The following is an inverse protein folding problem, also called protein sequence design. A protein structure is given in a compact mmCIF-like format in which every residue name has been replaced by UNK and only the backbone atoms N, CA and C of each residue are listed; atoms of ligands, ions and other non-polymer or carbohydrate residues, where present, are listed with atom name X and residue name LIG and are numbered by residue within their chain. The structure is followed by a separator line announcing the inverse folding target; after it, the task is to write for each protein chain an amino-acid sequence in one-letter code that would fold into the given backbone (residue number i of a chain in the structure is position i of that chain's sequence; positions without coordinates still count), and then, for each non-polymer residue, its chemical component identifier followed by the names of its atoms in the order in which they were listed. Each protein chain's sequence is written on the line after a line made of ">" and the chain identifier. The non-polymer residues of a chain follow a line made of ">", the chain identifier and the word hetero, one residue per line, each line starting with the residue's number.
data_IF_407356932482
#
_entry.id   IF_407356932482
#
_cell.length_a   1.000
_cell.length_b   1.000
_cell.length_c   1.000
_cell.angle_alpha   90.00
_cell.angle_beta   90.00
_cell.angle_gamma   90.00
#
_symmetry.space_group_name_H-M   'P 1'
#
loop_
_entity.id
_entity.type
_entity.pdbx_description
1 polymer ?
#
# COMPACT_ATOMS: atom_id res chain seq x y z
N UNK A 1 -12.70 18.35 -16.35
CA UNK A 1 -11.34 17.79 -16.50
C UNK A 1 -10.86 16.98 -16.68
N UNK A 2 -10.41 16.15 -17.66
CA UNK A 2 -9.62 14.91 -17.83
C UNK A 2 -8.45 14.68 -16.89
N UNK A 3 -8.13 13.27 -16.88
CA UNK A 3 -7.00 12.99 -15.74
C UNK A 3 -5.64 11.94 -17.17
N UNK A 4 -4.84 12.89 -17.08
CA UNK A 4 -3.89 12.39 -17.85
C UNK A 4 -2.66 11.73 -16.75
N UNK A 5 -2.48 10.37 -16.89
CA UNK A 5 -1.84 9.73 -16.17
C UNK A 5 -0.92 8.73 -17.46
N UNK A 6 0.27 9.16 -16.98
CA UNK A 6 1.38 8.90 -16.91
C UNK A 6 2.53 7.44 -16.03
N UNK A 7 3.20 6.96 -16.51
CA UNK A 7 3.99 6.11 -15.61
C UNK A 7 5.58 5.86 -15.95
N UNK A 8 5.91 5.58 -14.36
CA UNK A 8 7.04 5.40 -13.92
C UNK A 8 7.58 4.37 -13.46
N UNK A 9 8.66 3.54 -14.14
CA UNK A 9 9.11 2.66 -14.01
C UNK A 9 10.51 2.54 -12.69
N UNK A 10 10.72 3.31 -12.47
CA UNK A 10 11.57 3.47 -11.03
C UNK A 10 10.35 3.78 -10.21
N UNK A 11 9.56 3.85 -9.93
CA UNK A 11 8.40 3.80 -9.01
C UNK A 11 7.49 2.99 -8.82
N UNK A 12 7.32 1.82 -7.77
CA UNK A 12 6.52 0.81 -7.73
C UNK A 12 4.99 0.95 -8.25
N UNK A 13 4.26 -0.01 -8.53
CA UNK A 13 2.82 -0.26 -8.99
C UNK A 13 1.92 0.90 -8.16
N UNK A 14 2.41 0.35 -7.07
CA UNK A 14 1.48 1.34 -5.49
C UNK A 14 1.87 2.34 -5.22
N UNK A 15 2.71 2.93 -6.16
CA UNK A 15 2.98 4.89 -5.83
C UNK A 15 2.52 5.48 -6.85
N UNK A 16 1.87 6.31 -6.48
CA UNK A 16 1.48 7.44 -7.42
C UNK A 16 1.58 9.08 -6.48
N UNK A 17 1.67 9.71 -7.50
CA UNK A 17 2.33 11.12 -7.29
C UNK A 17 1.67 12.29 -8.42
N UNK A 18 0.76 13.20 -7.72
CA UNK A 18 -0.13 14.26 -8.04
C UNK A 18 1.13 15.03 -8.91
N UNK A 19 1.21 15.50 -10.26
CA UNK A 19 1.80 16.65 -11.04
C UNK A 19 1.34 17.53 -11.20
N UNK A 20 0.32 17.55 -11.04
CA UNK A 20 -0.53 18.78 -11.46
C UNK A 20 -2.41 18.91 -10.90
N UNK A 21 -2.87 19.56 -10.20
CA UNK A 21 -4.13 19.58 -9.86
C UNK A 21 -4.82 19.52 -10.99
N UNK A 22 -5.91 18.88 -11.64
CA UNK A 22 -7.05 19.58 -12.32
C UNK A 22 -7.68 20.31 -11.68
N UNK A 23 -8.19 21.51 -13.38
CA UNK A 23 -9.17 22.11 -12.44
C UNK A 23 -10.65 22.35 -13.48
N UNK A 24 -11.90 22.37 -12.94
CA UNK A 24 -12.50 22.46 -14.19
C UNK A 24 -12.98 24.18 -14.86
N UNK A 25 -13.13 23.66 -16.15
CA UNK A 25 -13.24 24.69 -17.22
C UNK A 25 -14.82 25.26 -16.84
N UNK A 26 -15.28 26.77 -16.94
CA UNK A 26 -16.47 27.60 -16.87
C UNK A 26 -16.43 27.93 -18.11
N UNK A 27 -18.20 27.90 -18.39
CA UNK A 27 -18.56 28.62 -19.23
C UNK A 27 -20.08 29.18 -18.64
N UNK A 28 -20.10 30.22 -19.73
CA UNK A 28 -21.96 31.18 -18.78
C UNK A 28 -22.43 30.88 -20.17
N UNK A 29 -23.55 30.59 -20.03
CA UNK A 29 -24.84 30.42 -20.60
C UNK A 29 -25.88 31.38 -20.63
N UNK A 30 -26.18 32.40 -21.99
CA UNK A 30 -27.42 32.82 -21.20
C UNK A 30 -28.76 32.30 -22.16
N UNK A 31 -29.70 32.23 -21.05
CA UNK A 31 -30.86 31.89 -21.94
C UNK A 31 -31.98 32.38 -21.76
N UNK A 32 -33.08 32.28 -22.73
CA UNK A 32 -34.02 33.18 -22.47
C UNK A 32 -35.48 32.32 -22.34
N UNK A 33 -36.25 33.01 -20.99
CA UNK A 33 -37.12 31.57 -20.83
C UNK A 33 -38.33 32.44 -20.66
N UNK A 34 -39.21 31.57 -21.32
CA UNK A 34 -40.42 32.59 -21.23
C UNK A 34 -41.55 31.78 -20.29
N UNK A 35 -42.49 32.69 -20.04
CA UNK A 35 -43.66 31.50 -18.81
C UNK A 35 -44.42 32.07 -18.97
N UNK A 36 -45.57 31.34 -18.66
CA UNK A 36 -46.81 31.79 -18.77
C UNK A 36 -47.64 31.37 -17.88
N UNK A 37 -48.30 32.38 -16.33
CA UNK A 37 -48.70 31.71 -15.11
C UNK A 37 -48.07 31.09 -14.76
N UNK A 38 -46.38 31.69 -14.45
CA UNK A 38 -45.59 31.16 -13.71
C UNK A 38 -44.81 29.73 -14.09
N UNK A 39 -45.47 29.34 -15.19
CA UNK A 39 -45.46 27.64 -15.97
C UNK A 39 -44.36 28.32 -17.23
N UNK A 40 -42.98 27.73 -16.81
CA UNK A 40 -41.95 27.44 -18.06
C UNK A 40 -41.98 27.25 -18.93
N UNK A 41 -42.97 27.78 -20.40
CA UNK A 41 -43.14 27.44 -21.54
C UNK A 41 -42.32 27.30 -22.61
N UNK A 42 -40.94 27.98 -22.87
CA UNK A 42 -40.00 27.76 -23.71
C UNK A 42 -38.46 27.73 -22.64
N UNK A 43 -37.50 27.91 -23.40
CA UNK A 43 -36.23 27.73 -23.08
C UNK A 43 -35.32 27.77 -23.87
N UNK A 44 -34.77 28.72 -24.50
CA UNK A 44 -33.65 29.03 -25.99
C UNK A 44 -32.36 29.63 -25.49
N UNK A 45 -31.44 29.10 -25.67
CA UNK A 45 -29.89 29.16 -25.63
C UNK A 45 -29.62 30.61 -26.29
N UNK A 46 -29.86 31.43 -25.79
CA UNK A 46 -29.18 33.08 -26.49
C UNK A 46 -27.73 32.68 -26.90
N UNK A 47 -26.67 32.81 -26.06
CA UNK A 47 -25.09 32.83 -26.04
C UNK A 47 -24.78 31.46 -25.34
N UNK A 48 -23.38 31.34 -25.85
CA UNK A 48 -22.37 30.54 -25.03
C UNK A 48 -21.25 31.02 -25.04
N UNK A 49 -20.25 30.89 -23.60
CA UNK A 49 -19.13 31.73 -23.78
C UNK A 49 -18.11 31.15 -22.61
N UNK A 50 -17.05 30.67 -23.48
CA UNK A 50 -16.00 29.95 -22.43
C UNK A 50 -15.56 31.18 -21.51
N UNK A 51 -15.50 30.83 -20.77
CA UNK A 51 -15.04 31.58 -19.53
C UNK A 51 -13.80 31.02 -19.22
N UNK A 52 -13.40 30.14 -18.74
CA UNK A 52 -11.92 29.73 -18.53
C UNK A 52 -11.87 27.65 -19.27
N UNK A 53 -10.78 27.58 -19.69
CA UNK A 53 -10.72 26.13 -20.16
C UNK A 53 -10.26 25.56 -18.98
N UNK A 54 -10.78 23.22 -18.69
CA UNK A 54 -10.65 23.03 -17.76
C UNK A 54 -9.23 22.64 -17.98
N UNK A 55 -8.21 22.44 -16.92
CA UNK A 55 -6.64 22.43 -16.94
C UNK A 55 -6.79 20.57 -16.47
N UNK A 56 -6.30 19.61 -17.35
CA UNK A 56 -6.12 18.33 -17.21
C UNK A 56 -5.15 18.24 -15.09
N UNK A 57 -5.75 17.38 -15.13
CA UNK A 57 -5.30 16.65 -13.58
C UNK A 57 -3.83 15.51 -14.77
N UNK A 58 -2.79 15.81 -13.57
CA UNK A 58 -1.60 14.81 -14.33
C UNK A 58 -1.11 13.88 -12.97
N UNK A 59 -0.81 12.84 -13.16
CA UNK A 59 -0.52 11.42 -12.46
C UNK A 59 0.65 11.12 -13.00
N UNK A 60 1.51 10.74 -11.81
CA UNK A 60 2.59 9.95 -12.07
C UNK A 60 2.23 8.49 -11.78
N UNK A 61 1.70 7.52 -11.94
CA UNK A 61 2.06 5.71 -11.52
C UNK A 61 3.11 5.10 -11.29
N UNK A 62 3.84 4.34 -10.67
CA UNK A 62 4.66 3.32 -10.48
C UNK A 62 4.22 2.26 -11.79
N UNK A 63 5.31 1.86 -12.35
CA UNK A 63 5.50 0.65 -13.85
C UNK A 63 6.70 -0.02 -13.47
N UNK A 64 7.10 -0.08 -11.77
CA UNK A 64 8.37 -1.08 -11.71
C UNK A 64 7.62 -2.28 -12.14
N UNK A 65 8.57 -3.51 -12.58
CA UNK A 65 8.52 -4.78 -12.42
C UNK A 65 8.10 -5.42 -11.14
N UNK A 66 6.96 -5.77 -11.07
CA UNK A 66 6.71 -6.22 -9.72
C UNK A 66 7.34 -7.97 -9.92
N UNK A 67 7.98 -8.37 -9.17
CA UNK A 67 8.44 -9.82 -9.34
C UNK A 67 7.43 -11.09 -9.17
N UNK A 68 7.51 -11.67 -9.50
CA UNK A 68 5.99 -13.00 -9.67
C UNK A 68 5.57 -12.58 -8.48
N UNK A 69 4.63 -12.29 -8.15
CA UNK A 69 2.82 -12.47 -7.57
C UNK A 69 2.88 -13.42 -6.53
N UNK A 70 3.06 -13.47 -5.28
CA UNK A 70 3.10 -14.54 -4.41
C UNK A 70 1.98 -14.96 -4.77
N UNK A 71 2.05 -16.26 -4.68
CA UNK A 71 0.99 -17.56 -4.38
C UNK A 71 -0.84 -17.28 -4.26
N UNK A 72 -0.63 -16.15 -3.04
CA UNK A 72 -1.40 -16.18 -2.53
C UNK A 72 -2.00 -17.33 -0.74
N UNK A 73 -1.21 -17.88 -1.03
CA UNK A 73 -0.88 -19.26 -0.09
C UNK A 73 0.16 -19.19 0.76
N UNK A 74 -0.03 -18.71 1.89
CA UNK A 74 1.29 -18.75 2.76
C UNK A 74 1.43 -19.47 3.23
N UNK A 75 2.74 -19.78 2.99
CA UNK A 75 4.00 -20.74 4.06
C UNK A 75 3.78 -20.42 5.62
N UNK A 76 4.32 -21.55 6.66
CA UNK A 76 4.85 -21.06 8.03
C UNK A 76 6.29 -20.34 7.99
N UNK A 77 6.13 -19.51 8.25
CA UNK A 77 7.78 -18.29 8.55
C UNK A 77 8.94 -18.94 9.14
N UNK A 78 8.66 -19.91 10.22
CA UNK A 78 9.29 -20.22 10.96
C UNK A 78 8.92 -21.15 11.98
N UNK A 79 10.14 -22.65 12.43
CA UNK A 79 9.43 -23.49 13.18
C UNK A 79 9.64 -22.86 14.60
N UNK A 80 8.53 -23.10 14.87
CA UNK A 80 7.89 -22.79 16.59
C UNK A 80 6.72 -22.84 16.52
N UNK A 81 6.12 -22.75 18.24
CA UNK A 81 4.57 -22.85 18.43
C UNK A 81 3.75 -21.15 18.31
N UNK A 82 2.95 -21.47 18.18
CA UNK A 82 2.12 -20.31 18.38
C UNK A 82 1.90 -19.53 20.02
N UNK A 83 2.52 -18.47 20.59
CA UNK A 83 2.42 -18.39 21.83
C UNK A 83 1.59 -17.36 21.89
N UNK A 84 0.90 -16.39 21.25
CA UNK A 84 -0.07 -15.14 21.11
C UNK A 84 -0.92 -15.25 19.76
N UNK A 85 -2.34 -14.91 19.76
CA UNK A 85 -2.93 -15.06 18.34
C UNK A 85 -3.11 -13.32 18.12
N UNK A 86 -3.95 -13.55 17.20
CA UNK A 86 -4.11 -12.09 16.80
C UNK A 86 -5.79 -11.58 17.25
N UNK A 87 -5.45 -10.24 18.34
CA UNK A 87 -6.73 -10.15 18.80
C UNK A 87 -6.27 -9.48 19.89
N UNK A 88 -7.48 -8.94 20.39
CA UNK A 88 -7.58 -8.50 21.86
C UNK A 88 -7.03 -9.08 22.96
N UNK A 89 -5.67 -8.52 23.56
CA UNK A 89 -4.89 -9.49 24.13
C UNK A 89 -4.68 -8.10 25.98
N UNK A 90 -4.51 -8.48 26.80
CA UNK A 90 -4.69 -7.58 28.00
C UNK A 90 -4.12 -5.98 27.93
N UNK A 91 -5.69 -5.52 27.28
CA UNK A 91 -6.13 -3.99 27.10
C UNK A 91 -5.52 -3.62 25.73
N UNK A 92 -4.71 -4.26 24.70
CA UNK A 92 -4.39 -4.04 23.60
C UNK A 92 -4.74 -5.07 22.62
N UNK A 93 -5.09 -4.71 21.59
CA UNK A 93 -5.09 -5.22 19.96
C UNK A 93 -3.52 -5.79 19.50
N UNK A 94 -3.52 -7.20 19.54
CA UNK A 94 -2.44 -7.37 18.62
C UNK A 94 -2.69 -7.76 17.43
N UNK A 95 -1.58 -7.14 16.42
CA UNK A 95 -2.53 -7.50 14.94
C UNK A 95 -1.66 -8.34 14.18
N UNK A 96 -1.27 -9.42 14.61
CA UNK A 96 -0.53 -10.66 14.30
C UNK A 96 -0.46 -11.40 15.04
N UNK A 97 0.19 -12.77 14.92
CA UNK A 97 0.62 -13.91 15.67
C UNK A 97 2.03 -13.88 15.98
N UNK A 98 1.90 -14.38 17.63
CA UNK A 98 3.48 -14.09 17.81
C UNK A 98 4.17 -16.35 17.91
N UNK A 99 4.79 -16.50 17.17
CA UNK A 99 5.23 -17.78 17.24
C UNK A 99 6.45 -18.16 18.01
N UNK A 100 6.50 -18.60 19.06
CA UNK A 100 7.59 -18.86 20.15
C UNK A 100 9.03 -19.62 19.30
N UNK A 101 10.05 -19.80 19.26
CA UNK A 101 11.04 -19.78 18.61
C UNK A 101 12.27 -19.35 19.31
N UNK A 102 13.41 -20.00 19.34
CA UNK A 102 14.57 -20.00 19.79
C UNK A 102 15.48 -18.84 19.17
N UNK A 103 15.78 -17.79 19.66
CA UNK A 103 16.63 -17.30 19.18
C UNK A 103 17.66 -17.54 18.04
N UNK A 104 17.84 -16.60 16.66
CA UNK A 104 18.72 -17.69 15.26
C UNK A 104 17.68 -18.43 14.82
N UNK A 105 16.86 -18.77 15.39
CA UNK A 105 15.63 -19.60 14.28
C UNK A 105 15.71 -19.14 12.93
N UNK A 106 16.19 -19.87 11.92
CA UNK A 106 15.65 -18.87 10.49
C UNK A 106 14.41 -18.78 10.38
N UNK A 107 13.88 -16.94 9.80
CA UNK A 107 12.88 -16.65 9.41
C UNK A 107 12.77 -16.69 7.66
N UNK A 108 12.00 -17.13 7.16
CA UNK A 108 11.56 -17.50 5.99
C UNK A 108 10.38 -16.62 5.61
N UNK A 109 10.73 -16.20 4.32
CA UNK A 109 9.37 -15.63 3.23
C UNK A 109 8.18 -16.44 3.38
N UNK A 110 7.06 -16.02 3.46
CA UNK A 110 6.18 -16.89 3.81
C UNK A 110 5.16 -16.94 2.30
N UNK A 111 5.38 -16.20 1.29
CA UNK A 111 5.16 -16.26 0.14
C UNK A 111 6.50 -15.48 -1.14
N UNK A 112 6.37 -15.63 -2.23
CA UNK A 112 7.08 -14.36 -3.33
C UNK A 112 6.96 -13.47 -2.89
N UNK A 113 7.57 -12.18 -3.25
CA UNK A 113 7.33 -11.23 -3.14
C UNK A 113 8.65 -10.40 -3.46
N UNK A 114 8.53 -9.18 -3.35
CA UNK A 114 9.50 -8.00 -3.23
C UNK A 114 9.74 -7.51 -1.36
N UNK A 115 10.90 -7.15 -1.18
CA UNK A 115 11.37 -6.79 0.23
C UNK A 115 10.81 -5.14 0.57
N UNK A 116 9.93 -4.50 0.78
CA UNK A 116 9.39 -3.23 0.83
C UNK A 116 10.30 -2.23 1.88
N UNK A 117 10.62 -3.37 3.09
CA UNK A 117 11.06 -2.56 4.52
C UNK A 117 12.46 -3.70 5.09
N UNK A 118 13.29 -3.03 5.54
CA UNK A 118 13.94 -3.01 6.50
C UNK A 118 14.84 -2.63 7.22
N UNK A 119 14.86 -2.45 8.48
CA UNK A 119 14.94 -1.85 9.77
C UNK A 119 14.20 -2.07 10.99
N UNK A 120 14.62 -0.99 12.35
CA UNK A 120 14.12 -0.94 12.97
C UNK A 120 12.70 -0.15 12.83
N UNK A 121 11.82 -0.58 14.00
CA UNK A 121 10.47 0.19 13.94
C UNK A 121 9.81 0.02 15.44
N UNK A 122 10.54 0.92 15.98
CA UNK A 122 9.87 0.92 17.37
C UNK A 122 9.52 -0.35 18.11
N UNK A 123 8.36 -0.34 18.57
CA UNK A 123 8.00 -1.92 19.27
C UNK A 123 7.96 -3.08 18.31
N UNK A 124 8.00 -2.96 16.90
CA UNK A 124 8.10 -4.03 16.19
C UNK A 124 9.88 -4.81 16.43
N UNK A 125 11.09 -3.73 16.50
CA UNK A 125 12.33 -3.88 16.75
C UNK A 125 12.39 -4.05 15.37
N UNK A 126 13.85 -4.66 15.18
CA UNK A 126 14.20 -5.29 13.85
C UNK A 126 12.75 -6.17 12.57
N UNK A 127 12.53 -5.13 11.60
CA UNK A 127 11.49 -5.53 11.01
C UNK A 127 11.80 -5.53 9.60
N UNK A 128 11.54 -6.59 9.03
CA UNK A 128 11.16 -6.83 7.36
C UNK A 128 9.74 -6.91 7.19
N UNK A 129 9.44 -6.14 6.21
CA UNK A 129 7.73 -5.88 5.15
C UNK A 129 8.54 -6.60 3.71
N UNK A 130 7.21 -7.64 3.65
CA UNK A 130 7.41 -8.25 1.65
C UNK A 130 5.93 -8.05 1.37
N UNK A 131 6.00 -7.15 0.37
CA UNK A 131 4.82 -6.66 -0.64
C UNK A 131 4.59 -8.80 -1.63
N UNK A 132 3.56 -9.21 -1.38
CA UNK A 132 3.18 -10.33 -2.38
C UNK A 132 2.65 -9.82 -3.74
N UNK A 133 2.15 -8.78 -3.79
CA UNK A 133 1.59 -8.25 -4.71
C UNK A 133 0.08 -7.85 -4.83
N UNK A 134 -0.67 -8.14 -3.33
CA UNK A 134 -2.13 -7.90 -3.52
C UNK A 134 -2.18 -7.90 -1.47
N UNK A 135 -1.12 -8.36 -0.69
CA UNK A 135 -0.76 -8.72 0.12
C UNK A 135 0.47 -8.32 0.92
N UNK A 136 0.46 -7.66 2.24
CA UNK A 136 1.67 -7.43 3.06
C UNK A 136 2.27 -8.35 4.44
N UNK A 137 2.84 -9.03 4.28
CA UNK A 137 3.37 -9.52 5.64
C UNK A 137 4.88 -8.86 6.32
N UNK A 138 4.22 -8.76 7.59
CA UNK A 138 5.76 -8.41 8.43
C UNK A 138 6.44 -9.47 9.36
N UNK A 139 7.63 -8.98 9.77
CA UNK A 139 8.12 -10.25 10.60
C UNK A 139 9.27 -9.44 11.10
N UNK A 140 8.61 -9.64 12.64
CA UNK A 140 8.97 -8.31 12.98
C UNK A 140 9.96 -9.17 14.47
N UNK A 141 10.48 -8.34 15.70
CA UNK A 141 11.32 -8.76 16.33
C UNK A 141 12.57 -9.81 16.06
N UNK A 142 12.97 -9.29 14.79
CA UNK A 142 14.36 -9.96 13.93
C UNK A 142 15.76 -9.79 15.28
N UNK A 143 16.68 -11.05 15.27
CA UNK A 143 17.77 -10.61 15.73
C UNK A 143 18.88 -10.12 14.62
N UNK A 144 18.80 -10.72 13.48
CA UNK A 144 19.31 -10.11 12.25
C UNK A 144 18.28 -10.25 10.82
N UNK A 145 19.01 -9.74 9.99
CA UNK A 145 18.45 -9.58 8.30
C UNK A 145 19.34 -10.45 7.93
N UNK A 146 19.05 -11.05 6.89
CA UNK A 146 19.27 -11.74 5.51
C UNK A 146 19.08 -11.08 4.46
N UNK A 147 18.39 -9.70 3.87
CA UNK A 147 17.74 -9.43 3.22
C UNK A 147 17.61 -7.91 3.15
N UNK A 148 17.31 -7.37 2.27
CA UNK A 148 17.99 -5.93 1.98
C UNK A 148 16.45 -4.84 1.28
N UNK A 149 16.30 -4.27 1.83
CA UNK A 149 15.14 -3.60 0.78
C UNK A 149 14.85 -3.74 -0.57
N UNK A 150 14.55 -3.67 -1.65
CA UNK A 150 14.65 -3.63 -2.92
C UNK A 150 14.18 -5.42 -3.00
N UNK A 151 15.47 -6.40 -2.96
CA UNK A 151 15.40 -7.54 -2.88
C UNK A 151 13.65 -8.87 -3.50
N UNK A 152 14.22 -9.39 -4.16
CA UNK A 152 13.53 -10.30 -4.44
C UNK A 152 13.67 -11.57 -3.66
N UNK A 153 12.17 -12.13 -3.34
CA UNK A 153 12.51 -13.00 -2.68
C UNK A 153 11.73 -14.46 -2.91
N UNK A 154 11.92 -15.61 -3.11
CA UNK A 154 11.03 -16.44 -2.87
C UNK A 154 10.47 -17.29 -1.89
N UNK A 155 9.22 -17.94 -1.73
CA UNK A 155 8.76 -18.58 -0.79
C UNK A 155 9.68 -19.24 -0.57
N UNK A 156 9.73 -19.35 0.88
CA UNK A 156 10.63 -20.61 1.83
C UNK A 156 11.96 -19.71 1.80
N UNK A 157 12.35 -18.40 1.11
CA UNK A 157 13.76 -18.17 1.01
C UNK A 157 14.12 -17.42 2.22
N UNK A 158 15.41 -17.42 3.33
CA UNK A 158 15.39 -17.09 4.52
C UNK A 158 15.93 -15.75 4.38
N UNK A 159 15.16 -14.46 5.23
CA UNK A 159 14.84 -13.00 5.52
C UNK A 159 15.96 -12.72 6.52
N UNK A 160 15.74 -13.64 7.66
CA UNK A 160 16.62 -13.29 9.00
C UNK A 160 16.17 -14.40 9.60
N UNK A 161 16.38 -13.65 11.03
CA UNK A 161 16.47 -14.94 12.07
C UNK A 161 15.60 -14.41 13.24
N UNK A 162 15.09 -14.94 14.14
CA UNK A 162 14.07 -15.34 15.58
C UNK A 162 15.14 -14.04 16.14
N UNK A 163 14.43 -13.24 16.98
CA UNK A 163 15.05 -12.55 18.13
C UNK A 163 14.19 -12.18 19.44
N UNK A 164 14.70 -11.30 19.51
CA UNK A 164 13.77 -10.32 20.77
C UNK A 164 14.48 -8.42 20.66
N UNK A 165 13.76 -8.03 19.95
CA UNK A 165 14.55 -6.69 19.45
C UNK A 165 12.99 -6.14 19.72
N UNK A 166 12.76 -4.98 20.23
CA UNK A 166 11.45 -3.93 20.17
C UNK A 166 10.86 -4.01 21.99
N UNK A 167 9.39 -4.21 21.57
CA UNK A 167 8.80 -4.63 22.38
C UNK A 167 8.74 -6.13 23.16
N UNK A 168 9.39 -7.44 22.93
CA UNK A 168 9.07 -8.27 22.98
C UNK A 168 9.64 -8.57 24.59
N UNK A 169 9.22 -9.99 24.75
CA UNK A 169 9.43 -10.16 26.56
C UNK A 169 9.75 -11.62 26.08
N UNK A 170 10.29 -12.06 25.04
CA UNK A 170 10.96 -13.38 25.08
C UNK A 170 11.24 -13.53 23.48
N UNK A 171 12.14 -14.55 23.14
CA UNK A 171 12.19 -14.83 21.52
C UNK A 171 10.76 -15.43 20.84
N UNK A 172 10.99 -14.95 19.76
CA UNK A 172 9.59 -14.97 18.87
C UNK A 172 9.56 -14.18 18.00
N UNK A 173 8.68 -14.79 16.27
CA UNK A 173 9.15 -13.80 15.65
C UNK A 173 7.24 -13.50 15.28
#
# INVERSE_FOLDING_TARGET
>A
FSVEVSYDSSMWPWQETVKQEGKSGQKEIVEQIVRENGKEVSRTKISETIVSYPVAKKIVRGSKEVPAMGSGTLAWPCQGSITSYYGWRWGAFHRGIDIGASSGTSIKAADAGVVTFVGYSGGYGNLVKIDHGGMVTWYAHMSKFAVSTGDKVSKGDVIGYVGMTGSATGPHL
#
